data_IF_925982211088
#
_entry.id   IF_925982211088
#
_cell.length_a   1.000
_cell.length_b   1.000
_cell.length_c   1.000
_cell.angle_alpha   90.00
_cell.angle_beta   90.00
_cell.angle_gamma   90.00
#
_symmetry.space_group_name_H-M   'P 1'
#
loop_
_entity.id
_entity.type
_entity.pdbx_description
1 polymer ?
#
# COMPACT_ATOMS: atom_id res chain seq x y z
N UNK A 1 16.55 4.71 30.19
CA UNK A 1 15.93 5.94 29.96
C UNK A 1 14.62 5.86 31.07
N UNK A 2 14.63 6.75 31.57
CA UNK A 2 13.40 6.84 32.42
C UNK A 2 12.28 7.47 32.11
N UNK A 3 11.17 6.75 31.87
CA UNK A 3 9.41 7.42 31.69
C UNK A 3 8.84 7.89 32.55
N UNK A 4 9.04 8.96 33.28
CA UNK A 4 7.78 9.02 34.57
C UNK A 4 6.27 9.64 34.21
N UNK A 5 5.14 8.94 34.68
CA UNK A 5 4.01 9.34 34.35
C UNK A 5 3.38 9.57 35.85
N UNK A 6 3.21 10.78 36.04
CA UNK A 6 2.82 11.36 36.91
C UNK A 6 0.67 10.97 37.10
N UNK A 7 0.33 10.29 38.01
CA UNK A 7 -1.38 9.97 38.21
C UNK A 7 -1.09 9.72 39.31
N UNK A 8 -2.40 9.67 40.26
CA UNK A 8 -2.36 9.82 41.88
C UNK A 8 -2.14 7.69 42.20
N UNK A 9 -1.83 8.47 43.21
CA UNK A 9 -0.76 6.71 43.74
C UNK A 9 -2.24 5.94 44.22
N UNK A 10 -2.14 4.94 43.36
CA UNK A 10 -2.87 3.43 43.14
C UNK A 10 -2.29 2.36 43.10
N UNK A 11 -1.16 1.61 43.57
CA UNK A 11 -0.65 0.39 43.13
C UNK A 11 0.48 0.59 41.84
N UNK A 12 1.84 0.59 42.15
CA UNK A 12 2.32 0.61 40.58
C UNK A 12 2.36 -1.04 40.18
N UNK A 13 1.88 -1.34 39.36
CA UNK A 13 1.71 -2.70 38.77
C UNK A 13 3.38 -2.74 38.38
N UNK A 14 4.51 -2.95 38.85
CA UNK A 14 5.53 -3.18 38.63
C UNK A 14 5.48 -4.97 38.28
N UNK A 15 5.50 -5.03 36.90
CA UNK A 15 5.44 -6.53 36.55
C UNK A 15 6.93 -7.02 35.80
N UNK A 16 7.68 -7.09 36.88
CA UNK A 16 9.34 -7.58 36.59
C UNK A 16 9.05 -8.83 34.95
N UNK A 17 9.33 -7.95 33.64
CA UNK A 17 9.76 -8.74 32.55
C UNK A 17 11.10 -9.35 32.88
N UNK A 18 10.61 -10.87 33.77
CA UNK A 18 11.76 -12.04 33.94
C UNK A 18 11.43 -12.61 33.16
N UNK A 19 10.54 -12.92 31.94
CA UNK A 19 10.78 -13.58 31.08
C UNK A 19 11.23 -13.03 29.74
N UNK A 20 12.13 -13.76 28.86
CA UNK A 20 12.36 -13.19 27.58
C UNK A 20 10.77 -13.51 26.50
N UNK A 21 9.90 -11.77 26.47
CA UNK A 21 8.77 -11.84 26.21
C UNK A 21 9.05 -12.67 24.55
N UNK A 22 10.04 -13.25 23.95
CA UNK A 22 10.26 -14.02 22.40
C UNK A 22 9.79 -15.33 22.95
N UNK A 23 8.29 -15.55 22.38
CA UNK A 23 8.45 -17.18 22.33
C UNK A 23 9.43 -18.01 22.02
N UNK A 24 9.63 -19.71 22.81
CA UNK A 24 10.68 -20.07 22.25
C UNK A 24 10.78 -20.51 21.09
N UNK A 25 9.70 -20.66 20.51
CA UNK A 25 9.89 -20.46 19.06
C UNK A 25 10.52 -19.99 17.79
N UNK A 26 10.39 -18.12 18.23
CA UNK A 26 11.35 -17.69 17.78
C UNK A 26 12.45 -16.98 18.07
N UNK A 27 13.45 -16.83 16.98
CA UNK A 27 15.04 -15.89 17.11
C UNK A 27 14.37 -14.72 17.41
N UNK A 28 15.53 -13.59 17.81
CA UNK A 28 15.24 -12.13 18.35
C UNK A 28 14.75 -11.73 16.37
N UNK A 29 15.34 -11.67 15.81
CA UNK A 29 15.36 -11.04 14.62
C UNK A 29 13.55 -11.52 14.32
N UNK A 30 13.43 -12.32 14.56
CA UNK A 30 11.96 -12.60 13.96
C UNK A 30 10.61 -11.97 15.26
N UNK A 31 11.10 -11.63 16.23
CA UNK A 31 10.83 -11.34 17.18
C UNK A 31 10.30 -9.61 17.26
N UNK A 32 11.36 -9.40 16.76
CA UNK A 32 11.62 -7.59 16.39
C UNK A 32 10.51 -7.37 15.00
N UNK A 33 11.11 -8.17 13.93
CA UNK A 33 9.79 -7.98 12.90
C UNK A 33 8.64 -8.36 13.01
N UNK A 34 8.24 -9.01 13.67
CA UNK A 34 6.74 -9.31 14.56
C UNK A 34 6.63 -7.79 15.32
N UNK A 35 7.18 -7.15 16.51
CA UNK A 35 7.31 -5.86 17.25
C UNK A 35 6.98 -4.89 16.28
N UNK A 36 7.65 -4.61 15.04
CA UNK A 36 7.51 -3.60 14.75
C UNK A 36 6.02 -4.03 13.71
N UNK A 37 5.74 -5.02 13.03
CA UNK A 37 4.55 -5.30 12.44
C UNK A 37 3.09 -4.79 13.58
N UNK A 38 3.67 -5.09 14.73
CA UNK A 38 2.45 -4.72 16.05
C UNK A 38 2.14 -3.19 15.85
N UNK A 39 3.28 -2.55 16.08
CA UNK A 39 3.88 -0.96 15.89
C UNK A 39 2.77 -0.37 14.97
N UNK A 40 2.64 -1.03 13.48
CA UNK A 40 2.41 -0.14 12.54
C UNK A 40 0.59 -0.20 12.61
N UNK A 41 0.02 -1.46 13.05
CA UNK A 41 -0.97 -1.36 13.57
C UNK A 41 -1.60 -0.24 14.24
N UNK A 42 -1.11 -0.52 15.03
CA UNK A 42 -1.59 0.69 16.64
C UNK A 42 -1.66 1.81 16.19
N UNK A 43 -0.11 2.05 15.27
CA UNK A 43 -0.40 3.21 14.49
C UNK A 43 -1.12 4.16 13.52
N UNK A 44 -1.54 2.75 12.62
CA UNK A 44 -2.93 3.12 11.23
C UNK A 44 -4.16 2.76 12.25
N UNK A 45 -4.46 2.50 13.73
CA UNK A 45 -5.56 2.08 14.52
C UNK A 45 -5.56 4.10 14.93
N UNK A 46 -4.27 4.43 15.43
CA UNK A 46 -4.73 5.65 15.83
C UNK A 46 -4.82 6.81 15.09
N UNK A 47 -4.55 6.71 13.67
CA UNK A 47 -3.75 7.55 13.15
C UNK A 47 -5.81 8.11 12.09
N UNK A 48 -6.12 6.30 11.98
CA UNK A 48 -7.39 6.03 11.28
C UNK A 48 -9.05 6.42 12.58
N UNK A 49 -8.18 6.49 13.74
CA UNK A 49 -9.07 6.45 14.75
C UNK A 49 -10.30 5.44 14.95
N UNK A 50 -9.70 4.21 14.31
CA UNK A 50 -10.68 3.00 14.01
C UNK A 50 -9.84 2.00 14.71
N UNK A 51 -10.42 1.24 15.67
CA UNK A 51 -10.04 -0.30 16.27
C UNK A 51 -10.74 -1.41 15.78
N UNK A 52 -9.94 -2.26 15.44
CA UNK A 52 -9.40 -3.14 14.58
C UNK A 52 -9.15 -4.51 15.19
N UNK A 53 -9.41 -5.77 15.58
CA UNK A 53 -8.38 -6.73 16.44
C UNK A 53 -7.51 -7.26 15.04
N UNK A 54 -6.45 -7.73 15.68
CA UNK A 54 -5.15 -8.30 14.98
C UNK A 54 -6.25 -9.53 13.80
N UNK A 55 -6.68 -9.64 12.28
CA UNK A 55 -7.22 -10.71 11.67
C UNK A 55 -7.02 -12.10 11.73
N UNK A 56 -7.53 -13.07 11.82
CA UNK A 56 -7.46 -14.48 12.16
C UNK A 56 -6.28 -14.85 10.94
N UNK A 57 -4.95 -15.53 11.56
CA UNK A 57 -4.58 -15.76 10.24
C UNK A 57 -3.34 -14.65 9.62
N UNK A 58 -3.40 -13.31 10.16
CA UNK A 58 -2.47 -11.83 10.06
C UNK A 58 -0.98 -12.74 9.45
N UNK A 59 -0.41 -12.02 8.31
CA UNK A 59 0.84 -12.14 7.90
C UNK A 59 1.79 -11.41 7.62
N UNK A 60 3.08 -11.42 7.99
CA UNK A 60 3.88 -10.35 7.39
C UNK A 60 3.77 -9.46 6.39
N UNK A 61 2.73 -10.09 5.08
CA UNK A 61 2.59 -9.18 4.08
C UNK A 61 1.38 -7.99 4.37
N UNK A 62 0.73 -8.67 5.41
CA UNK A 62 -0.58 -7.77 5.60
C UNK A 62 0.41 -6.55 6.47
N UNK A 63 1.28 -6.82 7.65
CA UNK A 63 2.10 -5.98 8.24
C UNK A 63 2.22 -5.11 7.05
N UNK A 64 3.15 -5.58 5.91
CA UNK A 64 3.86 -4.74 5.12
C UNK A 64 2.48 -3.53 4.68
N UNK A 65 1.21 -4.36 4.33
CA UNK A 65 0.36 -3.40 3.76
C UNK A 65 -0.15 -2.60 4.98
N UNK A 66 0.06 -2.41 6.08
CA UNK A 66 -0.33 -1.72 7.23
C UNK A 66 1.16 -0.51 7.36
N UNK A 67 2.14 -1.01 6.97
CA UNK A 67 3.35 0.44 7.43
C UNK A 67 2.90 1.11 6.36
N UNK A 68 2.75 0.53 4.95
CA UNK A 68 3.04 1.12 3.55
C UNK A 68 1.44 2.63 3.73
N UNK A 69 0.44 1.98 4.14
CA UNK A 69 -0.80 2.65 4.67
C UNK A 69 -0.22 3.77 5.78
N UNK A 70 0.39 3.37 6.87
CA UNK A 70 0.82 4.19 7.72
C UNK A 70 1.64 5.11 7.30
N UNK A 71 2.53 5.03 6.16
CA UNK A 71 3.62 5.79 4.85
C UNK A 71 2.95 6.64 4.69
N UNK A 72 1.58 6.24 3.29
CA UNK A 72 0.89 7.15 2.89
C UNK A 72 0.28 8.27 3.90
N UNK A 73 -0.34 7.98 5.27
CA UNK A 73 -1.03 8.47 6.08
C UNK A 73 -0.20 9.72 6.53
N UNK A 74 1.10 9.79 6.41
CA UNK A 74 2.17 10.40 6.65
C UNK A 74 2.41 11.26 5.55
N UNK A 75 1.94 11.30 4.30
CA UNK A 75 2.39 11.71 3.05
C UNK A 75 3.59 11.85 2.41
N UNK A 76 4.00 10.27 2.57
CA UNK A 76 5.38 9.52 2.30
C UNK A 76 4.92 8.69 0.85
N UNK A 77 6.00 8.34 0.06
CA UNK A 77 5.52 7.83 -1.03
C UNK A 77 5.68 6.15 -0.42
N UNK A 78 4.96 5.49 -1.60
CA UNK A 78 4.89 3.82 -1.05
C UNK A 78 5.34 3.46 -2.93
N UNK A 79 6.75 2.61 -2.92
CA UNK A 79 6.76 1.80 -3.99
C UNK A 79 6.14 0.40 -4.10
N UNK A 80 5.75 0.49 -5.10
CA UNK A 80 4.60 -0.84 -5.28
C UNK A 80 5.53 -1.98 -5.80
N UNK A 81 4.69 -3.31 -5.55
CA UNK A 81 6.07 -4.26 -5.93
C UNK A 81 5.47 -4.98 -7.11
N UNK A 82 4.40 -4.31 -8.04
CA UNK A 82 3.41 -4.65 -9.01
C UNK A 82 4.43 -4.66 -10.29
N UNK A 83 4.17 -6.12 -10.78
CA UNK A 83 4.96 -6.23 -12.23
C UNK A 83 3.83 -5.83 -13.50
N UNK A 84 2.81 -6.08 -13.44
CA UNK A 84 1.92 -6.03 -14.45
C UNK A 84 0.63 -5.39 -13.88
N UNK A 85 -0.14 -4.88 -14.62
CA UNK A 85 -1.60 -4.20 -14.21
C UNK A 85 -2.61 -4.31 -15.67
N UNK A 86 -3.95 -3.92 -15.05
CA UNK A 86 -4.92 -4.33 -16.23
C UNK A 86 -5.62 -3.11 -16.31
N UNK A 87 -5.64 -2.41 -17.67
CA UNK A 87 -6.60 -1.14 -17.70
C UNK A 87 -7.52 -1.55 -18.75
N UNK A 88 -8.65 -1.06 -18.18
CA UNK A 88 -10.09 -0.91 -19.32
C UNK A 88 -9.85 0.17 -19.95
N UNK A 89 -9.57 0.16 -21.85
CA UNK A 89 -9.94 0.99 -22.64
C UNK A 89 -11.07 0.74 -23.84
N UNK A 90 -11.56 2.15 -23.65
CA UNK A 90 -12.96 2.59 -24.59
C UNK A 90 -12.65 2.99 -25.74
N UNK A 91 -11.69 3.48 -26.07
CA UNK A 91 -11.32 4.22 -27.44
C UNK A 91 -9.82 3.34 -28.17
N UNK A 92 -9.71 3.19 -29.46
CA UNK A 92 -8.91 3.17 -30.25
C UNK A 92 -7.62 4.21 -30.53
N UNK A 93 -8.46 5.31 -29.82
CA UNK A 93 -6.75 6.14 -29.97
C UNK A 93 -6.41 5.94 -28.71
N UNK A 94 -6.89 5.37 -27.75
CA UNK A 94 -6.35 5.40 -26.25
C UNK A 94 -5.02 3.77 -26.42
N UNK A 95 -5.74 2.84 -27.32
CA UNK A 95 -5.36 1.81 -27.51
C UNK A 95 -3.82 1.84 -28.32
N UNK A 96 -3.93 2.45 -29.50
CA UNK A 96 -2.88 3.05 -30.20
C UNK A 96 -1.93 4.05 -29.73
N UNK A 97 -1.95 5.06 -28.78
CA UNK A 97 -1.68 5.72 -27.71
C UNK A 97 -0.04 4.75 -26.84
N UNK A 98 -0.83 3.64 -26.41
CA UNK A 98 -0.10 3.22 -25.54
C UNK A 98 0.52 1.78 -25.92
N UNK A 99 0.59 2.23 -27.54
CA UNK A 99 1.38 1.12 -28.52
C UNK A 99 2.20 1.26 -28.90
N UNK A 100 2.66 2.87 -28.46
CA UNK A 100 3.60 3.33 -29.43
C UNK A 100 5.18 3.81 -28.26
N UNK A 101 5.14 2.83 -27.26
CA UNK A 101 6.53 2.63 -26.64
C UNK A 101 6.39 3.16 -25.08
N UNK A 102 7.37 3.50 -24.62
CA UNK A 102 7.26 3.46 -22.86
C UNK A 102 6.61 4.81 -22.54
N UNK A 103 5.49 4.59 -21.84
CA UNK A 103 4.44 5.73 -21.34
C UNK A 103 4.59 5.86 -19.98
N UNK A 104 4.60 7.28 -19.82
CA UNK A 104 4.21 7.19 -17.78
C UNK A 104 2.73 7.87 -18.14
N UNK A 105 2.04 7.09 -16.82
CA UNK A 105 0.59 7.65 -17.00
C UNK A 105 0.44 7.26 -15.38
N UNK A 106 -0.59 8.52 -14.72
CA UNK A 106 -1.34 8.64 -13.65
C UNK A 106 -2.44 7.73 -13.46
N UNK A 107 -2.50 6.80 -12.59
CA UNK A 107 -3.97 6.39 -12.05
C UNK A 107 -4.44 7.85 -10.50
N UNK A 108 -5.55 7.78 -11.10
CA UNK A 108 -6.31 8.81 -9.85
C UNK A 108 -7.44 8.08 -9.30
N UNK A 109 -7.15 8.03 -8.32
CA UNK A 109 -8.63 7.32 -7.07
C UNK A 109 -9.25 8.32 -6.62
N UNK A 110 -10.54 8.34 -6.71
CA UNK A 110 -11.54 9.32 -5.32
C UNK A 110 -11.33 8.39 -4.07
N UNK A 111 -11.09 7.22 -3.77
CA UNK A 111 -11.12 7.01 -2.57
C UNK A 111 -9.99 5.61 -2.67
N UNK A 112 -8.92 5.55 -2.12
CA UNK A 112 -7.85 4.57 -1.82
C UNK A 112 -8.33 3.38 -0.45
N UNK A 113 -8.99 2.03 -0.32
CA UNK A 113 -9.79 1.62 0.48
C UNK A 113 -8.51 0.48 0.87
N UNK A 114 -7.94 0.23 1.98
CA UNK A 114 -7.17 -1.03 2.58
C UNK A 114 -8.16 -1.66 3.12
N UNK A 115 -7.79 -3.50 3.28
CA UNK A 115 -9.00 -3.96 3.90
C UNK A 115 -7.71 -4.58 4.31
N UNK A 116 -7.83 -4.67 5.91
CA UNK A 116 -7.53 -5.56 6.97
C UNK A 116 -8.69 -6.78 7.74
N UNK A 117 -8.43 -7.81 7.37
CA UNK A 117 -9.38 -8.91 7.75
C UNK A 117 -10.99 -8.39 7.09
N UNK A 118 -11.92 -8.21 7.79
CA UNK A 118 -12.81 -7.93 7.83
C UNK A 118 -13.19 -6.16 7.74
N UNK A 119 -12.42 -5.65 8.33
CA UNK A 119 -12.35 -4.07 7.86
C UNK A 119 -11.66 -3.20 7.06
N UNK A 120 -12.83 -2.58 6.23
CA UNK A 120 -12.28 -1.36 5.43
C UNK A 120 -11.77 0.11 6.23
N UNK A 121 -10.64 0.22 5.86
CA UNK A 121 -10.01 1.76 5.45
C UNK A 121 -9.82 2.66 4.52
N UNK A 122 -10.66 3.86 4.70
CA UNK A 122 -10.75 4.49 3.63
C UNK A 122 -9.47 5.49 3.65
N UNK A 123 -8.04 5.63 3.27
CA UNK A 123 -7.43 6.62 2.89
C UNK A 123 -7.76 8.14 2.54
N UNK A 124 -8.62 7.94 1.47
CA UNK A 124 -8.81 9.17 0.96
C UNK A 124 -8.44 9.14 -0.53
N UNK A 125 -8.56 10.15 -1.43
CA UNK A 125 -8.20 10.17 -2.55
C UNK A 125 -6.81 9.87 -2.92
N UNK A 126 -6.30 8.92 -3.72
CA UNK A 126 -4.60 8.60 -4.10
C UNK A 126 -4.53 8.82 -5.94
N UNK A 127 -3.03 8.74 -6.17
CA UNK A 127 -2.52 8.64 -7.40
C UNK A 127 -1.20 7.28 -7.37
N UNK A 128 -1.53 6.50 -8.22
CA UNK A 128 0.18 5.77 -8.77
C UNK A 128 0.03 6.06 -10.32
N UNK A 129 1.50 6.58 -10.04
CA UNK A 129 2.33 6.99 -10.91
C UNK A 129 3.51 5.40 -11.46
N UNK A 130 3.10 5.19 -12.84
CA UNK A 130 3.44 4.36 -13.22
C UNK A 130 3.90 3.99 -14.47
N UNK A 131 5.27 3.66 -14.48
CA UNK A 131 5.61 3.85 -16.67
C UNK A 131 5.66 2.45 -16.85
N UNK A 132 4.96 2.42 -18.56
CA UNK A 132 4.95 0.61 -19.09
C UNK A 132 6.22 0.52 -19.80
N UNK A 133 6.45 -0.70 -19.55
CA UNK A 133 7.54 -1.23 -20.77
C UNK A 133 6.71 -1.67 -21.76
N UNK A 134 5.89 -2.47 -21.66
CA UNK A 134 5.09 -3.14 -22.86
C UNK A 134 3.83 -3.55 -22.44
N UNK A 135 2.97 -3.54 -23.89
CA UNK A 135 1.75 -4.28 -23.67
C UNK A 135 1.59 -5.27 -24.16
N UNK A 136 1.16 -6.76 -23.53
CA UNK A 136 0.98 -7.81 -23.09
C UNK A 136 -0.09 -8.28 -24.62
N UNK A 137 -1.18 -8.35 -24.27
CA UNK A 137 -2.68 -8.58 -25.07
C UNK A 137 -2.90 -7.56 -26.01
N UNK A 138 -2.27 -6.71 -26.91
CA UNK A 138 -2.62 -5.87 -28.35
C UNK A 138 -3.71 -6.76 -28.88
N UNK A 139 -3.10 -7.44 -29.30
CA UNK A 139 -4.13 -8.12 -30.50
C UNK A 139 -5.37 -8.68 -29.97
N UNK A 140 -5.41 -9.46 -28.97
CA UNK A 140 -6.46 -9.77 -28.09
C UNK A 140 -7.76 -8.26 -27.99
N UNK A 141 -6.95 -7.28 -27.21
CA UNK A 141 -7.72 -6.06 -26.95
C UNK A 141 -7.81 -5.38 -28.06
N UNK A 142 -7.80 -5.34 -29.51
CA UNK A 142 -8.09 -4.79 -30.44
C UNK A 142 -9.29 -5.56 -30.96
N UNK A 143 -8.84 -6.54 -30.91
CA UNK A 143 -10.21 -7.37 -31.44
C UNK A 143 -11.71 -7.12 -30.27
N UNK A 144 -11.18 -7.15 -29.37
CA UNK A 144 -12.55 -7.46 -28.54
C UNK A 144 -13.08 -5.70 -28.35
N UNK A 145 -12.14 -4.99 -28.66
CA UNK A 145 -12.59 -3.35 -28.74
C UNK A 145 -13.43 -3.50 -30.10
N UNK A 146 -13.10 -3.59 -31.17
CA UNK A 146 -13.88 -4.12 -32.38
C UNK A 146 -15.22 -4.87 -31.86
N UNK A 147 -15.31 -5.68 -31.44
CA UNK A 147 -16.49 -6.81 -31.05
C UNK A 147 -17.28 -6.42 -30.15
N UNK A 148 -17.07 -5.70 -28.90
CA UNK A 148 -17.68 -5.10 -27.74
C UNK A 148 -17.95 -3.34 -27.17
N UNK A 149 -16.65 -3.10 -27.75
CA UNK A 149 -16.94 -1.53 -27.74
C UNK A 149 -15.94 -1.32 -26.68
N UNK A 150 -14.94 -2.12 -26.03
CA UNK A 150 -14.30 -1.94 -24.68
C UNK A 150 -13.34 -3.35 -24.72
N UNK A 151 -12.26 -2.84 -24.11
CA UNK A 151 -11.08 -4.17 -24.18
C UNK A 151 -10.29 -3.85 -22.45
N UNK A 152 -10.35 -4.77 -21.75
CA UNK A 152 -8.54 -4.70 -21.46
C UNK A 152 -7.82 -4.93 -21.59
N UNK A 153 -6.85 -4.37 -21.64
CA UNK A 153 -5.04 -3.87 -21.84
C UNK A 153 -4.04 -4.88 -20.34
N UNK A 154 -3.51 -5.44 -20.52
CA UNK A 154 -2.35 -6.05 -19.77
C UNK A 154 -1.22 -5.27 -19.65
N UNK A 155 -0.64 -4.04 -19.03
CA UNK A 155 0.40 -3.76 -19.35
C UNK A 155 1.71 -3.99 -18.39
N UNK A 156 2.67 -4.42 -18.83
CA UNK A 156 3.98 -4.74 -17.70
C UNK A 156 4.60 -3.06 -17.33
N UNK A 157 5.11 -3.03 -16.35
CA UNK A 157 5.71 -1.94 -16.23
C UNK A 157 7.33 -2.02 -16.07
N UNK A 158 7.82 -0.72 -16.25
CA UNK A 158 9.23 -0.93 -16.37
C UNK A 158 9.75 -1.16 -14.88
N UNK A 159 10.22 -1.89 -14.90
CA UNK A 159 11.51 -2.79 -13.34
C UNK A 159 12.75 -1.27 -13.30
N UNK A 160 12.49 -0.97 -13.73
CA UNK A 160 14.27 1.29 -13.63
C UNK A 160 13.45 1.98 -12.85
N UNK A 161 11.77 1.56 -12.92
CA UNK A 161 10.81 2.97 -12.55
C UNK A 161 9.91 1.88 -11.71
N UNK A 162 10.48 2.11 -10.25
CA UNK A 162 8.80 1.15 -9.42
C UNK A 162 7.66 1.96 -9.59
N UNK A 163 6.42 1.20 -9.69
CA UNK A 163 5.74 2.17 -9.68
C UNK A 163 5.32 3.02 -7.65
N UNK A 164 4.53 4.20 -8.40
CA UNK A 164 4.85 5.07 -6.72
C UNK A 164 3.29 5.05 -6.54
N UNK A 165 2.95 4.95 -5.17
CA UNK A 165 1.37 5.40 -4.95
C UNK A 165 1.91 6.99 -3.75
N UNK A 166 0.85 7.43 -4.03
CA UNK A 166 0.99 8.63 -3.18
C UNK A 166 -0.78 8.91 -2.61
N UNK A 167 -0.93 9.56 -1.30
CA UNK A 167 -2.49 10.26 -0.91
C UNK A 167 -2.60 11.87 -1.67
N UNK A 168 -4.11 12.21 -2.20
CA UNK A 168 -3.93 13.02 -2.95
C UNK A 168 -4.88 13.11 -3.89
N UNK A 169 -4.75 14.52 -4.17
CA UNK A 169 -5.83 14.97 -5.89
C UNK A 169 -4.88 14.87 -7.06
N UNK A 170 -3.73 15.80 -6.34
CA UNK A 170 -2.55 16.52 -7.15
C UNK A 170 -1.98 15.60 -7.44
N UNK A 171 -1.00 15.76 -8.81
CA UNK A 171 0.20 15.22 -9.19
C UNK A 171 1.43 15.83 -8.36
N UNK A 172 2.60 14.99 -7.80
CA UNK A 172 3.02 15.42 -6.54
C UNK A 172 4.26 16.41 -7.59
N UNK A 173 4.69 17.36 -7.13
CA UNK A 173 5.27 18.43 -7.84
C UNK A 173 6.55 18.01 -7.92
N UNK A 174 7.52 18.23 -9.18
CA UNK A 174 8.56 18.16 -9.30
C UNK A 174 9.40 18.88 -8.50
N UNK A 175 9.96 18.35 -6.85
CA UNK A 175 10.66 19.13 -6.45
C UNK A 175 10.29 19.25 -5.02
N UNK A 176 9.24 18.32 -4.66
CA UNK A 176 8.91 18.43 -3.51
C UNK A 176 9.17 16.84 -2.56
N UNK A 177 10.38 16.36 -2.36
CA UNK A 177 10.21 15.54 -2.08
C UNK A 177 11.04 16.11 -0.15
N UNK A 178 10.44 15.28 1.03
CA UNK A 178 11.20 15.73 1.93
C UNK A 178 12.06 14.82 2.01
#
# INVERSE_FOLDING_TARGET
>A
MELTVHGPTVTQLTAPITQSAVPDSWNSDEAETWADAFDYLATLQRMTGQFFATPPGYTLKDAHDARNAVSLLRGEKVDMPNTVVAVGVDRIESLEQVSKGKLAFAAKYQAMVITFGEHQIDLGPGIELMTIDKVLNMREARQSLADEGHATIRLKLDRTQPAQRYLGTDLPSPGTQP
#
